data_IF_503749196151
#
_entry.id   IF_503749196151
#
_cell.length_a   1.000
_cell.length_b   1.000
_cell.length_c   1.000
_cell.angle_alpha   90.00
_cell.angle_beta   90.00
_cell.angle_gamma   90.00
#
_symmetry.space_group_name_H-M   'P 1'
#
loop_
_entity.id
_entity.type
_entity.pdbx_description
1 polymer ?
#
# COMPACT_ATOMS: atom_id res chain seq x y z
N UNK A 1 10.27 16.58 -9.07
CA UNK A 1 9.09 17.20 -8.55
C UNK A 1 8.82 17.45 -7.39
N UNK A 2 8.68 18.93 -6.99
CA UNK A 2 8.48 19.41 -5.65
C UNK A 2 7.29 18.52 -4.76
N UNK A 3 7.22 17.44 -4.78
CA UNK A 3 6.20 16.80 -3.97
C UNK A 3 6.79 15.81 -3.09
N UNK A 4 8.35 15.61 -2.66
CA UNK A 4 9.16 15.41 -1.58
C UNK A 4 9.18 16.32 -0.11
N UNK A 5 8.28 17.68 -0.38
CA UNK A 5 8.30 18.89 1.02
C UNK A 5 7.50 18.17 1.59
N UNK A 6 6.16 17.51 1.57
CA UNK A 6 5.10 17.61 2.53
C UNK A 6 4.61 15.99 2.82
N UNK A 7 5.35 14.88 2.88
CA UNK A 7 4.72 13.60 2.55
C UNK A 7 3.36 13.30 1.59
N UNK A 8 3.25 14.15 0.83
CA UNK A 8 1.91 14.25 0.35
C UNK A 8 2.14 12.76 -1.04
N UNK A 9 3.37 12.33 -1.19
CA UNK A 9 3.83 11.74 -1.81
C UNK A 9 2.88 10.31 -1.96
N UNK A 10 2.93 9.37 -0.17
CA UNK A 10 2.40 8.62 0.04
C UNK A 10 0.52 8.61 -0.53
N UNK A 11 0.01 9.58 -0.28
CA UNK A 11 -1.16 9.84 -0.48
C UNK A 11 -1.58 9.89 -1.98
N UNK A 12 -0.59 10.45 -2.83
CA UNK A 12 -0.54 10.26 -4.37
C UNK A 12 -0.64 9.42 -4.88
N UNK A 13 0.05 8.73 -4.23
CA UNK A 13 0.29 6.70 -4.63
C UNK A 13 -0.87 6.51 -4.13
N UNK A 14 -1.19 6.33 -2.80
CA UNK A 14 -2.58 6.00 -2.70
C UNK A 14 -3.71 5.85 -3.72
N UNK A 15 -3.98 7.78 -4.10
CA UNK A 15 -5.20 7.68 -4.81
C UNK A 15 -4.44 7.29 -6.39
N UNK A 16 -3.42 7.11 -6.51
CA UNK A 16 -3.23 7.27 -8.25
C UNK A 16 -3.45 5.79 -8.93
N UNK A 17 -2.55 5.03 -7.63
CA UNK A 17 -2.24 3.82 -7.56
C UNK A 17 -4.02 2.78 -7.60
N UNK A 18 -4.93 3.07 -6.03
CA UNK A 18 -5.94 2.62 -5.88
C UNK A 18 -6.89 3.49 -6.51
N UNK A 19 -7.77 3.84 -5.90
CA UNK A 19 -9.24 4.29 -6.80
C UNK A 19 -8.76 5.17 -7.84
N UNK A 20 -7.78 6.03 -8.49
CA UNK A 20 -7.96 6.17 -10.11
C UNK A 20 -7.42 5.32 -10.98
N UNK A 21 -6.98 4.74 -10.97
CA UNK A 21 -6.03 3.53 -11.22
C UNK A 21 -6.89 2.48 -11.70
N UNK A 22 -8.42 1.97 -10.61
CA UNK A 22 -8.98 1.24 -10.44
C UNK A 22 -10.12 1.86 -11.26
N UNK A 23 -10.45 3.20 -11.03
CA UNK A 23 -12.00 3.64 -11.78
C UNK A 23 -11.99 3.88 -13.43
N UNK A 24 -10.46 4.55 -13.68
CA UNK A 24 -10.06 4.27 -15.41
C UNK A 24 -10.08 2.81 -15.94
N UNK A 25 -9.61 1.44 -15.35
CA UNK A 25 -10.04 0.17 -15.90
C UNK A 25 -11.80 0.08 -16.07
N UNK A 26 -12.76 0.59 -14.77
CA UNK A 26 -14.07 0.17 -15.14
C UNK A 26 -14.52 0.47 -16.28
N UNK A 27 -14.03 1.83 -16.53
CA UNK A 27 -14.47 3.40 -17.26
C UNK A 27 -14.28 2.15 -18.33
N UNK A 28 -12.74 2.00 -18.84
CA UNK A 28 -12.45 1.49 -20.11
C UNK A 28 -13.16 -0.48 -20.09
N UNK A 29 -12.81 -0.74 -19.24
CA UNK A 29 -13.27 -2.57 -19.54
C UNK A 29 -14.98 -2.76 -19.71
N UNK A 30 -15.67 -1.77 -18.66
CA UNK A 30 -17.09 -2.03 -18.40
C UNK A 30 -17.71 -0.57 -18.42
N UNK A 31 -18.24 0.63 -18.66
CA UNK A 31 -18.54 1.75 -18.72
C UNK A 31 -19.59 1.50 -18.25
N UNK A 32 -21.02 1.04 -18.82
CA UNK A 32 -22.12 0.58 -18.47
C UNK A 32 -22.24 0.30 -16.92
N UNK A 33 -21.41 -0.29 -16.40
CA UNK A 33 -21.31 -0.97 -15.08
C UNK A 33 -20.81 -0.08 -14.54
N UNK A 34 -20.11 0.86 -14.35
CA UNK A 34 -19.72 2.00 -13.26
C UNK A 34 -20.61 2.25 -12.49
N UNK A 35 -21.41 3.00 -12.40
CA UNK A 35 -22.44 3.17 -11.34
C UNK A 35 -23.23 2.02 -10.52
N UNK A 36 -23.07 1.13 -10.87
CA UNK A 36 -23.64 -0.25 -10.43
C UNK A 36 -22.34 -0.95 -9.45
N UNK A 37 -21.25 -0.78 -9.86
CA UNK A 37 -19.70 -1.61 -9.38
C UNK A 37 -18.99 -1.14 -8.63
N UNK A 38 -19.13 0.68 -8.48
CA UNK A 38 -18.05 1.81 -8.29
C UNK A 38 -18.11 1.34 -6.43
N UNK A 39 -18.67 1.22 -5.92
CA UNK A 39 -18.59 0.86 -4.37
C UNK A 39 -18.48 -0.42 -3.78
N UNK A 40 -18.43 -1.51 -4.55
CA UNK A 40 -17.86 -2.75 -4.53
C UNK A 40 -16.13 -2.98 -5.08
N UNK A 41 -16.24 -1.79 -6.00
CA UNK A 41 -14.98 -1.59 -6.81
C UNK A 41 -13.82 -0.79 -5.69
N UNK A 42 -14.54 0.31 -5.08
CA UNK A 42 -13.67 0.57 -4.70
C UNK A 42 -13.03 -0.07 -3.57
N UNK A 43 -13.66 -1.52 -3.16
CA UNK A 43 -13.16 -2.00 -1.53
C UNK A 43 -11.81 -2.41 -2.08
N UNK A 44 -11.84 -2.86 -3.32
CA UNK A 44 -10.56 -3.33 -4.25
C UNK A 44 -9.68 -2.36 -3.93
N UNK A 45 -9.33 -1.69 -4.81
CA UNK A 45 -8.48 -0.55 -4.16
C UNK A 45 -7.75 -0.54 -3.21
N UNK A 46 -7.86 -1.09 -2.02
CA UNK A 46 -7.79 -1.01 -0.56
C UNK A 46 -6.59 -1.59 -0.58
N UNK A 47 -6.27 -3.33 -0.57
CA UNK A 47 -4.99 -3.67 -0.27
C UNK A 47 -4.17 -3.35 -1.24
N UNK A 48 -4.70 -3.25 -2.50
CA UNK A 48 -3.78 -2.72 -3.90
C UNK A 48 -2.86 -1.43 -3.14
N UNK A 49 -3.21 -0.48 -2.68
CA UNK A 49 -2.78 0.76 -2.21
C UNK A 49 -1.71 0.77 -0.82
N UNK A 50 -2.66 -0.17 -0.35
CA UNK A 50 -1.29 -0.58 1.29
C UNK A 50 0.02 -1.37 0.65
N UNK A 51 -0.26 -1.74 -0.52
CA UNK A 51 0.80 -2.76 -1.27
C UNK A 51 1.65 -1.68 -1.64
N UNK A 52 1.64 -0.51 -2.94
CA UNK A 52 2.41 0.24 -3.26
C UNK A 52 2.36 1.20 -2.44
N UNK A 53 2.13 1.76 -1.11
CA UNK A 53 2.51 2.44 0.25
C UNK A 53 3.57 1.73 0.28
N UNK A 54 2.95 0.15 0.77
CA UNK A 54 4.82 -0.40 1.29
C UNK A 54 5.81 -0.28 0.52
N UNK A 55 6.14 -0.56 -0.95
CA UNK A 55 6.73 -0.48 -1.47
C UNK A 55 7.37 1.43 -1.75
N UNK A 56 6.81 2.92 -1.48
CA UNK A 56 6.75 3.66 -1.11
C UNK A 56 8.02 3.90 0.28
N UNK A 57 6.80 3.59 0.84
CA UNK A 57 7.96 3.66 2.75
C UNK A 57 8.61 2.55 2.70
N UNK A 58 9.00 1.33 2.00
CA UNK A 58 10.73 1.04 1.93
C UNK A 58 11.45 1.54 1.38
N UNK A 59 11.13 2.11 -0.37
CA UNK A 59 12.25 3.61 -0.54
C UNK A 59 12.47 4.51 0.41
N UNK A 60 11.56 4.86 0.93
CA UNK A 60 11.86 6.27 2.02
C UNK A 60 12.28 5.80 3.26
N UNK A 61 11.92 4.76 3.63
CA UNK A 61 12.86 4.32 4.78
C UNK A 61 14.39 3.61 4.98
N UNK A 62 14.61 3.33 3.09
CA UNK A 62 16.34 3.04 3.54
C UNK A 62 17.24 4.20 3.32
N UNK A 63 16.38 5.36 2.69
CA UNK A 63 16.96 6.98 2.40
C UNK A 63 16.56 7.93 3.73
N UNK A 64 16.61 7.25 4.92
CA UNK A 64 16.57 8.15 6.04
C UNK A 64 17.20 9.17 6.31
N UNK A 65 18.22 8.46 6.04
CA UNK A 65 19.86 9.09 6.53
C UNK A 65 20.23 10.43 4.77
N UNK A 66 20.12 9.78 4.35
CA UNK A 66 20.23 11.20 3.04
C UNK A 66 18.87 12.16 3.14
N UNK A 67 17.64 11.61 2.76
CA UNK A 67 16.97 12.58 3.11
C UNK A 67 16.93 13.29 4.36
N UNK A 68 16.91 12.98 5.50
CA UNK A 68 17.25 13.91 6.87
C UNK A 68 18.01 15.24 6.07
N UNK A 69 19.27 14.85 5.44
CA UNK A 69 20.47 15.86 5.12
C UNK A 69 20.25 16.64 4.37
N UNK A 70 19.13 16.31 3.52
CA UNK A 70 18.41 17.27 2.21
C UNK A 70 17.46 18.15 2.54
N UNK A 71 16.91 17.52 4.03
CA UNK A 71 15.92 18.24 4.73
C UNK A 71 14.69 18.23 4.08
N UNK A 72 14.23 16.99 3.40
CA UNK A 72 13.13 16.06 2.97
C UNK A 72 12.52 15.66 4.27
N UNK A 73 11.30 15.57 4.00
CA UNK A 73 10.38 15.36 5.37
C UNK A 73 9.43 13.93 4.79
N UNK A 74 9.17 12.59 4.72
CA UNK A 74 8.74 11.61 4.64
C UNK A 74 8.24 11.20 5.93
N UNK A 75 7.19 9.96 5.99
CA UNK A 75 6.66 9.56 7.06
C UNK A 75 7.80 8.68 8.00
N UNK A 76 8.48 8.18 6.78
CA UNK A 76 10.01 7.19 6.78
C UNK A 76 11.09 8.11 7.90
N UNK A 77 11.48 9.39 7.48
CA UNK A 77 12.18 10.24 8.42
C UNK A 77 11.75 11.09 9.44
N UNK A 78 10.32 11.24 9.92
CA UNK A 78 9.46 11.52 10.68
C UNK A 78 9.44 10.38 12.02
N UNK A 79 9.21 9.08 11.21
CA UNK A 79 9.42 7.86 12.53
C UNK A 79 10.54 7.36 12.90
N UNK A 80 11.76 7.29 11.88
CA UNK A 80 12.83 6.96 12.13
C UNK A 80 13.25 5.36 11.52
N UNK A 81 13.88 4.59 11.65
CA UNK A 81 13.89 3.19 11.60
C UNK A 81 12.81 2.17 12.17
N UNK A 82 12.66 2.51 13.78
CA UNK A 82 12.03 1.76 14.23
C UNK A 82 10.20 1.71 14.42
N UNK A 83 10.03 3.53 13.97
CA UNK A 83 8.55 3.46 13.36
C UNK A 83 8.44 2.98 12.19
N UNK A 84 9.88 2.99 11.19
CA UNK A 84 9.41 2.44 9.82
C UNK A 84 9.11 0.99 9.76
N UNK A 85 9.79 -0.21 10.32
CA UNK A 85 9.77 -1.21 10.87
C UNK A 85 8.03 -1.32 11.08
N UNK A 86 7.59 -0.76 12.04
CA UNK A 86 5.92 -0.83 12.66
C UNK A 86 5.50 0.02 11.40
N UNK A 87 5.41 0.52 10.60
CA UNK A 87 4.69 1.08 9.35
C UNK A 87 4.73 -0.08 8.55
N UNK A 88 5.22 -0.60 8.10
CA UNK A 88 6.19 -1.08 6.83
C UNK A 88 5.11 -2.58 7.33
N UNK A 89 5.28 -3.26 8.82
CA UNK A 89 4.70 -4.74 9.39
C UNK A 89 3.05 -4.54 8.98
N UNK A 90 2.18 -3.05 9.69
CA UNK A 90 1.53 -2.51 9.57
C UNK A 90 0.63 -2.72 7.87
N UNK A 91 1.01 -2.07 7.07
CA UNK A 91 0.48 -1.82 5.70
C UNK A 91 0.59 -3.21 5.28
N UNK A 92 1.63 -4.31 5.19
CA UNK A 92 1.43 -5.88 4.67
C UNK A 92 0.34 -6.16 5.48
N UNK A 93 0.36 -6.23 6.81
CA UNK A 93 -0.68 -6.80 7.50
C UNK A 93 -2.22 -6.20 7.33
N UNK A 94 -2.29 -4.91 7.05
CA UNK A 94 -3.54 -4.59 6.36
C UNK A 94 -4.23 -4.68 5.16
N UNK A 95 -3.17 -4.61 4.07
CA UNK A 95 -3.52 -5.36 2.73
C UNK A 95 -4.03 -7.03 3.16
N UNK A 96 -3.46 -7.90 3.97
CA UNK A 96 -3.88 -9.34 4.43
C UNK A 96 -5.34 -8.90 5.16
N UNK A 97 -5.33 -8.25 6.05
CA UNK A 97 -7.26 -8.17 6.40
C UNK A 97 -7.96 -7.76 5.96
N UNK A 98 -7.90 -6.45 5.09
CA UNK A 98 -8.42 -6.01 4.09
C UNK A 98 -8.92 -6.75 3.16
N UNK A 99 -8.77 -7.99 2.45
CA UNK A 99 -8.81 -8.91 1.62
C UNK A 99 -9.87 -10.10 2.36
N UNK A 100 -9.04 -10.64 3.57
CA UNK A 100 -9.65 -11.17 4.28
C UNK A 100 -11.42 -11.16 4.71
N UNK A 101 -11.68 -9.48 4.95
CA UNK A 101 -13.06 -8.88 4.91
C UNK A 101 -13.84 -8.76 4.07
N UNK A 102 -13.19 -8.80 2.89
CA UNK A 102 -14.08 -8.75 1.43
C UNK A 102 -14.50 -10.34 1.48
N UNK A 103 -13.16 -10.98 0.93
CA UNK A 103 -13.44 -12.57 0.85
C UNK A 103 -14.95 -12.84 1.86
N UNK A 104 -14.91 -12.36 2.84
CA UNK A 104 -16.46 -13.25 3.81
C UNK A 104 -17.45 -12.69 3.91
N UNK A 105 -17.25 -11.14 3.37
CA UNK A 105 -18.20 -10.11 3.15
C UNK A 105 -19.01 -10.14 2.24
N UNK A 106 -18.06 -10.51 0.82
CA UNK A 106 -18.67 -10.91 -0.51
C UNK A 106 -18.79 -12.75 -0.41
N UNK A 107 -18.78 -13.07 0.11
CA UNK A 107 -18.94 -14.66 0.36
C UNK A 107 -17.86 -15.59 -0.97
N UNK A 108 -16.78 -14.58 -1.72
CA UNK A 108 -16.19 -15.21 -2.30
C UNK A 108 -14.75 -15.36 -1.80
N UNK A 109 -14.77 -16.82 -1.09
CA UNK A 109 -13.45 -17.54 -0.65
C UNK A 109 -12.68 -17.74 -1.54
N UNK A 110 -12.40 -17.40 -3.14
CA UNK A 110 -11.17 -17.65 -3.99
C UNK A 110 -10.41 -16.34 -3.72
N UNK A 111 -10.44 -15.08 -3.23
CA UNK A 111 -10.21 -14.12 -2.17
C UNK A 111 -8.98 -14.95 -1.29
N UNK A 112 -9.28 -15.80 -0.52
CA UNK A 112 -8.31 -16.25 0.41
C UNK A 112 -7.10 -16.92 -0.48
N UNK A 113 -7.07 -17.33 -1.63
CA UNK A 113 -5.54 -17.61 -2.67
C UNK A 113 -4.71 -16.67 -2.22
N UNK A 114 -5.19 -15.14 -1.43
CA UNK A 114 -4.12 -14.12 -0.96
C UNK A 114 -2.99 -14.76 0.33
N UNK A 115 -3.48 -15.76 1.24
CA UNK A 115 -2.87 -16.42 1.91
C UNK A 115 -1.82 -17.47 1.56
N UNK A 116 -1.75 -17.88 0.21
CA UNK A 116 -0.12 -18.47 -0.76
C UNK A 116 0.54 -18.34 -0.23
N UNK A 117 0.39 -16.58 -0.39
CA UNK A 117 1.59 -15.49 -0.21
C UNK A 117 1.90 -15.19 1.62
N UNK A 118 1.57 -15.62 2.51
CA UNK A 118 1.95 -15.67 3.65
C UNK A 118 3.30 -16.01 3.60
N UNK A 119 4.28 -17.21 3.53
CA UNK A 119 5.57 -17.12 3.53
C UNK A 119 6.35 -16.27 3.15
N UNK A 120 5.96 -15.42 1.68
CA UNK A 120 6.81 -14.69 0.99
C UNK A 120 6.72 -13.33 1.69
N UNK A 121 5.38 -12.74 2.31
CA UNK A 121 5.18 -11.89 3.26
C UNK A 121 6.52 -12.37 4.35
N UNK A 122 6.43 -12.70 5.55
CA UNK A 122 7.15 -12.77 6.49
C UNK A 122 8.87 -13.03 5.73
N UNK A 123 8.68 -13.04 4.87
CA UNK A 123 10.68 -13.52 4.38
C UNK A 123 10.86 -12.10 3.75
N UNK A 124 9.79 -11.20 3.12
CA UNK A 124 9.95 -9.57 2.67
C UNK A 124 10.17 -8.88 4.06
N UNK A 125 9.34 -9.04 4.81
CA UNK A 125 9.65 -8.41 6.13
C UNK A 125 10.75 -8.81 7.09
N UNK A 126 11.33 -9.86 6.95
CA UNK A 126 12.51 -10.00 7.90
C UNK A 126 13.71 -9.71 7.09
N UNK A 127 13.63 -9.81 5.46
CA UNK A 127 14.74 -8.72 4.81
C UNK A 127 14.77 -7.00 4.89
N UNK A 128 13.51 -6.66 5.14
CA UNK A 128 13.26 -5.34 4.94
C UNK A 128 14.04 -4.77 6.31
N UNK A 129 13.95 -5.40 7.93
CA UNK A 129 13.61 -5.09 9.27
C UNK A 129 15.58 -5.28 9.18
N UNK A 130 16.17 -6.30 8.47
CA UNK A 130 17.71 -6.21 8.23
C UNK A 130 17.98 -5.39 6.97
N UNK A 131 17.45 -5.12 6.72
CA UNK A 131 18.14 -3.56 5.47
C UNK A 131 18.35 -2.37 5.80
N UNK A 132 17.32 -2.64 6.66
CA UNK A 132 17.07 -0.61 7.37
C UNK A 132 17.86 -0.94 8.71
N UNK A 133 18.44 -1.49 9.15
CA UNK A 133 19.18 -1.70 10.49
C UNK A 133 20.58 -1.00 10.08
#
# INVERSE_FOLDING_TARGET
LKLKYFALGDAAIFIAFGPLLVYCTILLVAPESVDALWGEVFGYTIPCSFICECILHANNSRDIGEDSKAGLVTLATLLGFAGSKRVYVGLITAAYVTVIIMSLGQRRLGMMMVLLSLPLAFDVINRFTHDIN
#
